data_IF_778560679503
#
_entry.id   IF_778560679503
#
_cell.length_a   1.000
_cell.length_b   1.000
_cell.length_c   1.000
_cell.angle_alpha   90.00
_cell.angle_beta   90.00
_cell.angle_gamma   90.00
#
_symmetry.space_group_name_H-M   'P 1'
#
loop_
_entity.id
_entity.type
_entity.pdbx_description
1 polymer ?
#
# COMPACT_ATOMS: atom_id res chain seq x y z
N UNK A 1 -7.75 16.83 -45.29
CA UNK A 1 -6.07 16.67 -45.20
C UNK A 1 -5.48 17.89 -44.08
N UNK A 2 -5.65 18.94 -44.43
CA UNK A 2 -5.08 19.81 -43.19
C UNK A 2 -5.88 20.06 -42.23
N UNK A 3 -6.84 19.62 -42.22
CA UNK A 3 -8.04 19.54 -40.66
C UNK A 3 -7.92 18.17 -40.24
N UNK A 4 -7.54 17.34 -40.82
CA UNK A 4 -7.08 15.96 -40.05
C UNK A 4 -5.93 15.93 -39.02
N UNK A 5 -4.89 16.62 -39.38
CA UNK A 5 -3.61 17.00 -38.82
C UNK A 5 -3.61 17.42 -36.93
N UNK A 6 -4.71 18.39 -37.28
CA UNK A 6 -4.97 19.29 -36.01
C UNK A 6 -5.52 18.53 -34.98
N UNK A 7 -6.53 17.10 -35.33
CA UNK A 7 -7.08 17.06 -34.46
C UNK A 7 -6.46 15.49 -34.04
N UNK A 8 -5.48 15.31 -35.12
CA UNK A 8 -4.69 13.92 -34.58
C UNK A 8 -3.54 14.88 -32.91
N UNK A 9 -2.76 15.61 -33.31
CA UNK A 9 -2.10 16.75 -32.94
C UNK A 9 -2.60 16.90 -31.28
N UNK A 10 -4.19 17.62 -31.36
CA UNK A 10 -4.41 17.77 -30.06
C UNK A 10 -5.57 16.56 -29.02
N UNK A 11 -5.37 14.94 -30.14
CA UNK A 11 -5.59 14.44 -29.33
C UNK A 11 -4.24 13.30 -28.76
N UNK A 12 -3.41 13.45 -29.08
CA UNK A 12 -2.02 13.11 -28.84
C UNK A 12 -1.43 14.46 -27.59
N UNK A 13 -1.36 15.53 -27.62
CA UNK A 13 -1.42 16.10 -26.19
C UNK A 13 -2.20 16.05 -25.53
N UNK A 14 -4.23 16.21 -25.41
CA UNK A 14 -4.99 15.25 -24.49
C UNK A 14 -4.30 13.90 -24.05
N UNK A 15 -3.83 13.35 -24.71
CA UNK A 15 -3.45 11.98 -24.69
C UNK A 15 -2.61 11.89 -23.15
N UNK A 16 -1.00 12.33 -23.89
CA UNK A 16 -0.37 12.83 -23.20
C UNK A 16 -0.44 13.36 -21.68
N UNK A 17 -1.36 14.79 -21.60
CA UNK A 17 -1.42 15.00 -20.52
C UNK A 17 -2.50 14.31 -19.57
N UNK A 18 -3.70 13.27 -20.07
CA UNK A 18 -4.11 12.73 -19.30
C UNK A 18 -2.95 11.22 -18.66
N UNK A 19 -2.25 10.96 -18.83
CA UNK A 19 -1.00 9.87 -19.16
C UNK A 19 0.40 10.79 -18.01
N UNK A 20 0.40 12.24 -17.79
CA UNK A 20 1.61 12.65 -16.89
C UNK A 20 0.40 12.94 -15.80
N UNK A 21 -1.04 13.48 -16.22
CA UNK A 21 -1.50 13.24 -14.39
C UNK A 21 -1.87 12.27 -13.66
N UNK A 22 -1.94 11.05 -14.84
CA UNK A 22 -1.99 9.58 -13.99
C UNK A 22 -0.45 9.83 -13.24
N UNK A 23 0.71 10.45 -13.33
CA UNK A 23 1.74 9.86 -13.03
C UNK A 23 2.12 10.64 -11.29
N UNK A 24 1.95 12.18 -11.38
CA UNK A 24 1.33 12.82 -10.28
C UNK A 24 0.70 12.60 -9.01
N UNK A 25 0.13 11.11 -8.67
CA UNK A 25 -0.10 10.44 -7.34
C UNK A 25 1.10 9.68 -7.10
N UNK A 26 1.69 9.03 -8.26
CA UNK A 26 2.81 8.19 -7.69
C UNK A 26 4.02 9.31 -7.66
N UNK A 27 3.99 10.29 -7.62
CA UNK A 27 5.16 11.50 -7.66
C UNK A 27 5.10 12.38 -6.15
N UNK A 28 3.27 12.29 -6.00
CA UNK A 28 3.01 12.91 -4.97
C UNK A 28 3.10 11.70 -3.76
N UNK A 29 3.37 10.19 -3.62
CA UNK A 29 3.59 9.05 -2.67
C UNK A 29 4.82 9.08 -2.76
N UNK A 30 6.32 9.69 -3.50
CA UNK A 30 6.98 9.55 -3.05
C UNK A 30 7.91 9.65 -1.86
N UNK A 31 7.61 10.75 -1.80
CA UNK A 31 8.01 11.44 -0.21
C UNK A 31 7.43 10.60 0.58
N UNK A 32 6.64 10.06 0.72
CA UNK A 32 5.75 9.28 1.89
C UNK A 32 6.64 8.53 2.10
N UNK A 33 6.60 7.65 0.93
CA UNK A 33 7.28 6.22 0.89
C UNK A 33 8.80 6.49 1.29
N UNK A 34 9.19 7.43 0.62
CA UNK A 34 10.57 7.78 1.09
C UNK A 34 10.96 8.11 2.88
N UNK A 35 10.28 8.89 3.28
CA UNK A 35 9.99 8.93 4.59
C UNK A 35 9.80 7.76 5.07
N UNK A 36 8.80 6.89 5.10
CA UNK A 36 9.17 5.40 5.86
C UNK A 36 10.71 4.66 5.72
N UNK A 37 10.66 4.43 4.62
CA UNK A 37 12.20 3.56 4.34
C UNK A 37 13.21 4.75 5.06
N UNK A 38 13.08 5.49 5.24
CA UNK A 38 14.56 6.32 6.26
C UNK A 38 13.89 5.97 7.70
N UNK A 39 12.54 5.79 8.15
CA UNK A 39 11.98 6.14 9.71
C UNK A 39 12.38 4.20 10.15
N UNK A 40 12.22 3.32 8.77
CA UNK A 40 12.77 1.88 9.27
C UNK A 40 14.24 1.63 9.02
N UNK A 41 15.06 2.45 8.00
CA UNK A 41 16.76 2.25 7.85
C UNK A 41 17.18 2.64 9.12
N UNK A 42 16.05 4.25 10.05
CA UNK A 42 16.57 4.55 11.33
C UNK A 42 17.08 3.77 12.42
N UNK A 43 15.66 2.85 12.45
CA UNK A 43 15.54 1.99 13.87
C UNK A 43 16.33 1.02 13.34
N UNK A 44 16.24 0.18 12.54
CA UNK A 44 17.37 -1.10 11.87
C UNK A 44 18.63 -0.33 12.23
N UNK A 45 19.49 0.60 12.04
CA UNK A 45 20.62 1.05 12.48
C UNK A 45 20.96 1.43 13.48
N UNK A 46 19.50 1.77 14.43
CA UNK A 46 20.26 2.16 15.68
C UNK A 46 19.31 1.02 16.61
N UNK A 47 18.53 0.03 16.05
CA UNK A 47 18.20 -0.65 17.57
C UNK A 47 18.68 -2.22 17.37
N UNK A 48 19.97 -2.66 16.14
CA UNK A 48 20.34 -3.52 16.16
C UNK A 48 22.08 -3.75 16.81
N UNK A 49 22.60 -2.73 17.13
CA UNK A 49 23.95 -2.44 17.00
C UNK A 49 23.75 -2.50 18.92
N UNK A 50 22.46 -1.78 19.65
CA UNK A 50 22.53 -1.46 21.37
C UNK A 50 22.11 -2.88 21.67
N UNK A 51 21.26 -3.82 20.88
CA UNK A 51 20.80 -4.72 21.47
C UNK A 51 21.87 -6.14 21.47
N UNK A 52 22.92 -6.05 20.51
CA UNK A 52 24.08 -6.53 20.19
C UNK A 52 25.24 -6.15 21.29
N UNK A 53 25.32 -4.78 21.68
CA UNK A 53 25.81 -4.39 23.04
C UNK A 53 25.74 -4.89 24.05
N UNK A 54 24.46 -4.97 24.70
CA UNK A 54 23.69 -5.47 25.68
C UNK A 54 23.88 -6.96 25.73
N UNK A 55 23.85 -7.90 24.66
CA UNK A 55 24.24 -9.45 24.80
C UNK A 55 25.90 -9.98 24.03
N UNK A 56 26.15 -9.63 25.43
CA UNK A 56 27.73 -10.67 24.94
C UNK A 56 28.55 -10.68 23.64
N UNK A 57 28.51 -10.06 23.08
CA UNK A 57 29.01 -10.18 21.56
C UNK A 57 30.30 -9.16 21.17
N UNK A 58 31.02 -8.60 22.15
CA UNK A 58 32.35 -7.73 22.02
C UNK A 58 33.02 -7.84 20.54
N UNK A 59 33.39 -9.14 19.99
CA UNK A 59 34.25 -10.01 19.88
C UNK A 59 34.33 -10.00 18.10
N UNK A 60 32.94 -9.41 17.63
CA UNK A 60 33.00 -9.85 16.00
C UNK A 60 33.48 -8.70 15.35
N UNK A 61 33.95 -8.95 14.20
CA UNK A 61 34.93 -7.79 13.19
C UNK A 61 34.18 -7.04 12.85
N UNK A 62 34.37 -5.61 13.41
CA UNK A 62 33.79 -4.48 12.93
C UNK A 62 33.17 -4.71 11.16
N UNK A 63 33.98 -5.25 10.08
CA UNK A 63 33.63 -5.55 8.64
C UNK A 63 32.62 -6.21 8.51
N UNK A 64 32.07 -7.09 9.37
CA UNK A 64 30.56 -7.80 8.94
C UNK A 64 29.52 -6.86 9.03
N UNK A 65 29.66 -6.14 10.13
CA UNK A 65 28.39 -4.82 10.08
C UNK A 65 28.17 -4.20 8.99
N UNK A 66 29.10 -3.70 8.26
CA UNK A 66 28.98 -3.12 6.93
C UNK A 66 28.11 -4.00 5.91
N UNK A 67 28.20 -5.40 5.81
CA UNK A 67 27.83 -6.19 5.44
C UNK A 67 26.70 -5.91 5.07
N UNK A 68 26.37 -6.46 6.23
CA UNK A 68 25.09 -6.68 7.39
C UNK A 68 23.94 -5.55 6.52
N UNK A 69 24.91 -4.19 7.09
CA UNK A 69 24.06 -2.70 6.80
C UNK A 69 23.59 -3.02 5.01
N UNK A 70 24.46 -3.14 4.48
CA UNK A 70 24.14 -2.83 3.07
C UNK A 70 23.36 -3.78 2.47
N UNK A 71 23.44 -5.24 2.93
CA UNK A 71 21.97 -6.43 2.33
C UNK A 71 20.85 -5.87 3.35
N UNK A 72 21.00 -5.00 4.32
CA UNK A 72 19.54 -4.89 4.97
C UNK A 72 19.11 -3.26 4.14
N UNK A 73 20.12 -2.27 3.53
CA UNK A 73 19.62 -1.69 3.22
C UNK A 73 18.97 -2.14 1.40
N UNK A 74 19.75 -2.93 1.12
CA UNK A 74 19.64 -3.12 -0.17
C UNK A 74 17.87 -4.04 0.01
N UNK A 75 17.26 -4.80 0.89
CA UNK A 75 16.21 -5.23 0.98
C UNK A 75 15.48 -4.50 1.25
N UNK A 76 15.43 -3.32 1.88
CA UNK A 76 14.30 -2.37 2.23
C UNK A 76 14.15 -1.08 0.73
N UNK A 77 15.18 -1.01 0.63
CA UNK A 77 15.07 -0.05 -1.15
C UNK A 77 14.48 -1.15 -2.13
N UNK A 78 14.98 -2.93 -2.13
CA UNK A 78 14.17 -3.51 -3.03
C UNK A 78 12.52 -3.71 -2.79
N UNK A 79 12.37 -3.88 -1.42
CA UNK A 79 10.64 -4.24 -0.76
C UNK A 79 10.11 -2.83 -1.40
N UNK A 80 10.30 -1.63 -1.07
CA UNK A 80 9.47 -0.52 -1.76
C UNK A 80 9.79 -0.25 -3.30
N UNK A 81 10.73 -0.78 -4.25
CA UNK A 81 10.40 -0.58 -5.10
C UNK A 81 9.26 -1.61 -5.64
N UNK A 82 9.63 -2.68 -5.59
CA UNK A 82 8.72 -3.91 -5.60
C UNK A 82 7.30 -3.10 -5.29
N UNK A 83 6.67 -2.44 -3.88
CA UNK A 83 5.90 -2.12 -3.65
C UNK A 83 4.76 -0.93 -4.73
N UNK A 84 6.06 0.18 -5.23
CA UNK A 84 5.70 0.70 -6.09
C UNK A 84 5.80 -0.02 -7.74
N UNK A 85 6.34 -0.79 -8.12
CA UNK A 85 6.26 -1.40 -9.31
C UNK A 85 4.78 -2.86 -9.64
N UNK A 86 4.13 -3.41 -8.45
CA UNK A 86 3.12 -3.48 -8.30
C UNK A 86 2.13 -2.99 -7.95
N UNK A 87 2.19 -1.90 -7.60
CA UNK A 87 1.03 -0.64 -7.48
C UNK A 87 0.63 0.15 -8.94
N UNK A 88 1.86 0.21 -9.81
CA UNK A 88 1.88 0.91 -10.78
C UNK A 88 1.24 -0.25 -12.01
N UNK A 89 1.20 -1.34 -11.77
CA UNK A 89 0.96 -2.59 -12.65
C UNK A 89 -0.38 -2.69 -12.22
N UNK A 90 -0.67 -2.94 -10.73
CA UNK A 90 -2.13 -3.01 -10.65
C UNK A 90 -2.85 -1.89 -10.90
N UNK A 91 -2.43 -0.45 -11.31
CA UNK A 91 -2.95 0.74 -11.55
C UNK A 91 -3.38 0.56 -13.59
N UNK A 92 -2.29 0.11 -14.16
CA UNK A 92 -2.35 -0.26 -15.36
C UNK A 92 -3.78 -1.19 -15.86
N UNK A 93 -3.87 -2.27 -14.94
CA UNK A 93 -4.21 -3.51 -15.74
C UNK A 93 -5.73 -2.88 -15.19
N UNK A 94 -6.33 -2.05 -14.95
CA UNK A 94 -7.62 -1.63 -14.71
C UNK A 94 -8.07 -0.38 -15.28
N UNK A 95 -8.98 -0.14 -16.16
CA UNK A 95 -9.56 0.76 -17.03
C UNK A 95 -9.80 1.96 -15.95
N UNK A 96 -9.94 3.09 -16.56
CA UNK A 96 -11.07 4.35 -16.52
C UNK A 96 -11.08 4.29 -14.89
N UNK A 97 -12.31 4.47 -14.08
CA UNK A 97 -12.45 4.13 -12.56
C UNK A 97 -11.95 3.60 -11.94
N UNK A 98 -11.83 2.05 -12.20
CA UNK A 98 -11.16 1.39 -11.01
C UNK A 98 -9.97 1.79 -11.02
N UNK A 99 -8.97 2.22 -12.42
CA UNK A 99 -7.71 3.03 -12.32
C UNK A 99 -7.65 4.05 -11.46
N UNK A 100 -8.27 4.72 -11.18
CA UNK A 100 -8.38 6.41 -10.23
C UNK A 100 -8.39 5.95 -9.18
N UNK A 101 -9.47 5.38 -8.45
CA UNK A 101 -9.62 4.71 -7.25
C UNK A 101 -7.97 3.79 -6.69
N UNK A 102 -7.21 3.07 -7.23
CA UNK A 102 -6.80 2.17 -7.09
C UNK A 102 -5.57 3.12 -6.81
N UNK A 103 -5.25 4.62 -7.59
CA UNK A 103 -4.32 5.55 -7.96
C UNK A 103 -4.56 6.19 -6.24
N UNK A 104 -5.51 6.64 -6.00
CA UNK A 104 -6.29 7.53 -5.35
C UNK A 104 -5.88 6.38 -3.66
N UNK A 105 -6.54 5.42 -4.16
CA UNK A 105 -6.44 4.87 -2.71
C UNK A 105 -5.26 4.52 -2.23
N UNK A 106 -4.16 3.97 -3.45
CA UNK A 106 -2.91 3.67 -2.52
C UNK A 106 -2.17 4.90 -1.92
N UNK A 107 -2.06 6.32 -3.18
CA UNK A 107 -1.84 7.92 -2.30
C UNK A 107 -2.26 7.99 -1.19
N UNK A 108 -3.48 7.63 -0.89
CA UNK A 108 -4.18 7.96 0.88
C UNK A 108 -3.46 7.12 1.70
N UNK A 109 -3.04 5.84 1.12
CA UNK A 109 -2.47 4.87 2.33
C UNK A 109 -1.01 5.08 2.21
N UNK A 110 -0.23 5.69 1.46
CA UNK A 110 1.24 6.04 1.51
C UNK A 110 0.99 7.35 2.56
N UNK A 111 0.01 8.86 2.48
CA UNK A 111 0.17 9.73 3.20
C UNK A 111 -0.52 9.25 4.45
N UNK A 112 -1.62 8.37 4.58
CA UNK A 112 -1.89 8.21 6.06
C UNK A 112 -0.91 7.34 6.80
N UNK A 113 -0.11 6.42 5.88
CA UNK A 113 1.31 5.71 6.68
C UNK A 113 2.23 6.74 7.50
N UNK A 114 2.87 7.48 6.87
CA UNK A 114 3.76 9.10 6.97
C UNK A 114 3.14 9.44 8.05
N UNK A 115 1.87 10.12 7.24
CA UNK A 115 1.62 11.44 8.76
C UNK A 115 1.57 10.46 9.71
N UNK A 116 0.58 9.56 10.00
CA UNK A 116 0.28 8.85 11.63
C UNK A 116 1.62 7.90 11.88
N UNK A 117 2.83 7.82 11.58
CA UNK A 117 4.06 7.56 12.05
C UNK A 117 4.58 9.06 12.38
N UNK A 118 4.58 9.95 11.97
CA UNK A 118 5.10 11.14 12.03
C UNK A 118 4.37 11.40 13.64
N UNK A 119 2.78 11.49 13.51
CA UNK A 119 2.39 11.92 14.78
C UNK A 119 2.34 10.60 16.18
N UNK A 120 2.45 9.39 15.96
CA UNK A 120 2.87 8.40 16.75
C UNK A 120 4.08 7.66 17.04
N UNK A 121 4.92 8.78 17.20
CA UNK A 121 6.53 8.41 17.17
C UNK A 121 6.47 7.09 18.40
N UNK A 122 6.11 6.94 19.03
CA UNK A 122 6.38 5.82 20.01
C UNK A 122 6.21 3.72 18.81
N UNK A 123 5.24 4.42 17.78
CA UNK A 123 5.06 3.39 16.79
C UNK A 123 5.32 3.28 15.58
N UNK A 124 6.13 4.87 15.31
CA UNK A 124 6.59 4.92 13.65
C UNK A 124 7.31 3.86 12.85
N UNK A 125 7.69 2.77 13.45
CA UNK A 125 8.56 1.64 12.55
C UNK A 125 7.53 0.43 12.50
N UNK A 126 6.32 0.00 13.18
CA UNK A 126 5.61 -0.26 12.84
C UNK A 126 4.01 -0.02 12.01
N UNK A 127 3.76 1.10 12.25
CA UNK A 127 3.32 2.03 11.06
C UNK A 127 3.62 1.46 9.51
N UNK A 128 5.06 1.88 9.92
CA UNK A 128 5.51 2.14 8.16
C UNK A 128 5.43 0.86 7.81
N UNK A 129 5.83 0.22 8.26
CA UNK A 129 5.91 -1.41 7.91
C UNK A 129 4.95 -1.74 7.42
N UNK A 130 4.07 -1.80 8.58
CA UNK A 130 2.23 -2.45 8.09
C UNK A 130 1.87 -1.40 7.04
N UNK A 131 2.08 0.07 6.59
CA UNK A 131 1.24 0.34 5.89
C UNK A 131 2.01 0.01 4.20
N UNK A 132 3.10 -0.42 4.08
CA UNK A 132 4.12 -0.82 3.16
C UNK A 132 3.46 -2.25 2.60
N UNK A 133 3.64 -3.10 3.80
CA UNK A 133 2.82 -4.13 3.38
C UNK A 133 1.16 -4.43 2.93
N UNK A 134 0.51 -3.56 4.00
CA UNK A 134 -1.17 -3.43 3.44
C UNK A 134 -1.25 -2.72 2.29
N UNK A 135 -0.65 -1.99 1.34
CA UNK A 135 -0.05 -1.16 0.27
C UNK A 135 0.02 -2.47 -0.79
N UNK A 136 1.61 -2.97 -0.39
CA UNK A 136 1.68 -4.24 -1.30
C UNK A 136 0.67 -6.07 -1.45
N UNK A 137 -0.01 -6.23 0.20
CA UNK A 137 -0.86 -6.97 -0.03
C UNK A 137 -2.24 -6.36 -1.27
N UNK A 138 -2.36 -5.03 -1.12
CA UNK A 138 -3.45 -4.47 -1.68
C UNK A 138 -3.27 -4.62 -3.41
N UNK A 139 -2.37 -4.16 -3.83
CA UNK A 139 -1.45 -4.65 -5.16
C UNK A 139 -1.68 -5.84 -5.57
N UNK A 140 -1.00 -6.74 -4.63
CA UNK A 140 -1.13 -8.41 -4.90
C UNK A 140 -2.62 -8.85 -5.40
N UNK A 141 -3.37 -8.78 -4.27
CA UNK A 141 -5.09 -8.78 -4.13
C UNK A 141 -5.79 -8.27 -5.56
N UNK A 142 -5.44 -7.16 -5.45
CA UNK A 142 -6.17 -6.53 -7.59
C UNK A 142 -5.44 -7.44 -8.47
N UNK A 143 -4.12 -7.47 -8.22
CA UNK A 143 -3.59 -8.47 -9.73
C UNK A 143 -3.93 -9.93 -9.28
N UNK A 144 -4.14 -10.22 -8.24
CA UNK A 144 -4.59 -11.46 -8.82
C UNK A 144 -6.11 -12.15 -9.14
N UNK A 145 -6.82 -10.98 -8.66
CA UNK A 145 -8.70 -10.41 -8.85
C UNK A 145 -8.23 -10.45 -10.53
N UNK A 146 -7.41 -9.60 -10.94
CA UNK A 146 -7.23 -9.79 -12.56
C UNK A 146 -6.69 -10.62 -13.55
N UNK A 147 -5.91 -11.64 -12.78
CA UNK A 147 -5.51 -12.97 -13.43
C UNK A 147 -6.98 -14.00 -13.26
N UNK A 148 -7.48 -13.68 -12.38
CA UNK A 148 -8.92 -14.89 -12.14
C UNK A 148 -9.73 -14.60 -12.97
N UNK A 149 -9.80 -13.34 -13.34
CA UNK A 149 -10.86 -12.95 -13.96
C UNK A 149 -10.40 -12.80 -15.48
N UNK A 150 -9.26 -12.41 -15.85
CA UNK A 150 -8.75 -13.00 -17.12
C UNK A 150 -8.98 -14.68 -17.52
N UNK A 151 -8.42 -15.25 -16.60
CA UNK A 151 -8.84 -16.69 -17.06
C UNK A 151 -10.51 -17.47 -17.19
N UNK A 152 -11.53 -16.50 -16.05
CA UNK A 152 -12.89 -16.84 -15.96
C UNK A 152 -13.60 -16.54 -17.42
N UNK A 153 -13.03 -15.50 -18.12
CA UNK A 153 -13.51 -14.94 -18.62
C UNK A 153 -13.29 -15.05 -20.02
N UNK A 154 -12.15 -16.31 -20.29
CA UNK A 154 -11.70 -17.15 -21.34
C UNK A 154 -12.78 -17.80 -21.45
N UNK A 155 -12.75 -18.74 -20.65
CA UNK A 155 -13.69 -19.99 -20.61
C UNK A 155 -15.49 -19.81 -21.22
N UNK A 156 -15.76 -20.74 -21.84
CA UNK A 156 -17.23 -20.34 -22.14
C UNK A 156 -17.84 -21.27 -21.66
N UNK A 157 -19.47 -20.57 -21.36
CA UNK A 157 -20.22 -21.72 -20.38
C UNK A 157 -20.41 -22.89 -21.12
N UNK A 158 -19.99 -23.31 -21.93
CA UNK A 158 -20.70 -24.84 -22.34
C UNK A 158 -19.05 -25.75 -21.67
N UNK A 159 -17.72 -25.26 -21.84
CA UNK A 159 -16.57 -25.88 -21.31
C UNK A 159 -17.16 -26.08 -19.64
N UNK A 160 -17.62 -24.83 -18.87
CA UNK A 160 -17.61 -24.92 -17.78
C UNK A 160 -19.15 -26.21 -17.01
N UNK A 161 -20.02 -26.15 -18.15
CA UNK A 161 -20.62 -27.22 -17.97
C UNK A 161 -20.55 -28.55 -18.19
N UNK A 162 -19.07 -28.93 -19.26
CA UNK A 162 -18.37 -30.13 -19.61
C UNK A 162 -17.58 -29.88 -18.22
N UNK A 163 -16.43 -29.08 -17.45
CA UNK A 163 -15.89 -29.10 -16.30
C UNK A 163 -16.87 -29.48 -15.19
N UNK A 164 -17.73 -28.86 -14.82
CA UNK A 164 -18.69 -29.64 -13.59
C UNK A 164 -19.78 -30.94 -13.72
N UNK A 165 -19.64 -31.59 -15.17
CA UNK A 165 -20.30 -32.51 -15.63
C UNK A 165 -21.89 -32.45 -14.97
N UNK A 166 -22.10 -31.07 -15.42
CA UNK A 166 -23.23 -30.42 -14.65
C UNK A 166 -23.97 -30.04 -15.88
N UNK A 167 -25.13 -29.79 -16.50
CA UNK A 167 -25.98 -28.38 -17.21
C UNK A 167 -25.96 -27.75 -16.76
N UNK A 168 -25.05 -26.41 -16.84
CA UNK A 168 -24.88 -25.09 -16.19
C UNK A 168 -25.85 -24.39 -17.16
N UNK A 169 -26.89 -23.88 -16.36
CA UNK A 169 -27.78 -22.44 -17.29
C UNK A 169 -26.99 -21.31 -17.64
N UNK A 170 -26.92 -20.56 -18.41
CA UNK A 170 -26.12 -19.39 -19.15
C UNK A 170 -26.62 -18.60 -18.10
N UNK A 171 -27.80 -18.27 -17.18
CA UNK A 171 -28.39 -17.50 -16.06
C UNK A 171 -26.86 -17.57 -14.93
N UNK A 172 -26.49 -18.66 -14.53
CA UNK A 172 -25.81 -19.19 -13.86
C UNK A 172 -24.21 -18.81 -13.88
N UNK A 173 -23.72 -19.00 -15.14
CA UNK A 173 -22.63 -18.20 -15.64
C UNK A 173 -22.68 -16.62 -15.77
N UNK A 174 -23.34 -15.75 -15.74
CA UNK A 174 -23.66 -14.28 -15.86
C UNK A 174 -23.90 -14.24 -14.80
N UNK A 175 -24.87 -14.85 -13.60
CA UNK A 175 -24.67 -14.78 -11.55
C UNK A 175 -23.21 -14.77 -11.54
N UNK A 176 -22.53 -15.59 -11.64
CA UNK A 176 -21.13 -15.50 -11.10
C UNK A 176 -19.97 -14.76 -11.54
N UNK A 177 -20.43 -14.12 -12.89
CA UNK A 177 -19.58 -13.12 -13.06
C UNK A 177 -19.67 -11.71 -12.76
N UNK A 178 -21.34 -11.67 -12.15
CA UNK A 178 -22.18 -10.39 -11.56
C UNK A 178 -21.31 -10.42 -10.57
N UNK A 179 -21.45 -11.48 -9.62
CA UNK A 179 -20.64 -11.41 -7.93
C UNK A 179 -19.08 -11.40 -8.02
N UNK A 180 -18.53 -11.79 -8.63
CA UNK A 180 -17.13 -11.95 -8.95
C UNK A 180 -16.89 -10.15 -9.22
N UNK A 181 -17.57 -9.66 -10.05
CA UNK A 181 -17.41 -8.12 -10.06
C UNK A 181 -18.05 -7.10 -9.37
N UNK A 182 -18.77 -7.55 -8.22
CA UNK A 182 -18.95 -7.05 -6.97
C UNK A 182 -17.89 -7.40 -5.77
N UNK A 183 -17.11 -8.93 -5.84
CA UNK A 183 -16.37 -8.73 -4.67
C UNK A 183 -14.94 -7.84 -5.40
N UNK A 184 -14.76 -7.97 -6.67
CA UNK A 184 -13.80 -7.02 -6.88
C UNK A 184 -13.88 -5.35 -6.78
N UNK A 185 -15.18 -4.82 -6.95
CA UNK A 185 -15.33 -3.60 -5.90
C UNK A 185 -14.80 -3.69 -4.50
N UNK A 186 -15.94 -4.50 -3.61
CA UNK A 186 -15.24 -4.84 -2.09
C UNK A 186 -13.53 -4.59 -2.30
N UNK A 187 -12.91 -5.29 -2.87
CA UNK A 187 -11.57 -6.05 -2.58
C UNK A 187 -10.85 -4.63 -3.28
N UNK A 188 -11.31 -3.60 -4.03
CA UNK A 188 -10.46 -2.27 -4.64
C UNK A 188 -11.15 -1.06 -3.57
N UNK A 189 -11.78 -1.26 -2.09
CA UNK A 189 -12.05 -0.91 -1.61
C UNK A 189 -11.68 -0.76 -0.12
N UNK A 190 -12.24 -2.13 0.63
CA UNK A 190 -12.05 -2.72 1.95
C UNK A 190 -10.88 -2.70 2.33
N UNK A 191 -9.42 -3.04 1.55
CA UNK A 191 -8.27 -3.08 1.87
C UNK A 191 -8.00 -1.70 2.52
N UNK A 192 -7.75 -0.34 1.48
CA UNK A 192 -7.36 1.12 1.82
C UNK A 192 -8.27 1.33 3.10
N UNK A 193 -9.52 0.72 3.12
CA UNK A 193 -11.01 1.65 4.25
C UNK A 193 -10.47 1.02 5.38
N UNK A 194 -9.79 -0.33 5.27
CA UNK A 194 -9.92 -1.15 6.62
C UNK A 194 -8.08 -0.22 7.23
N UNK A 195 -7.54 -0.16 6.04
CA UNK A 195 -6.15 0.33 6.94
C UNK A 195 -6.06 1.12 7.15
N UNK A 196 -6.81 2.16 6.21
CA UNK A 196 -7.14 4.09 6.49
C UNK A 196 -8.36 4.28 8.10
N UNK A 197 -8.93 3.13 8.59
CA UNK A 197 -9.51 2.60 9.72
C UNK A 197 -8.51 2.70 11.14
N UNK A 198 -7.39 1.57 10.64
CA UNK A 198 -6.65 0.99 12.06
C UNK A 198 -6.10 2.72 12.21
N UNK A 199 -5.18 3.45 10.74
CA UNK A 199 -4.53 4.10 11.55
C UNK A 199 -4.96 5.66 12.17
N UNK A 200 -6.23 5.82 11.94
CA UNK A 200 -7.30 6.36 12.74
C UNK A 200 -7.74 6.29 14.15
N UNK A 201 -7.64 4.79 14.51
CA UNK A 201 -7.94 4.20 15.45
C UNK A 201 -6.64 4.71 16.59
N UNK A 202 -5.30 4.55 15.88
CA UNK A 202 -4.41 4.49 16.52
C UNK A 202 -3.95 5.71 16.85
N UNK A 203 -4.31 6.63 16.04
CA UNK A 203 -3.79 8.04 16.51
C UNK A 203 -4.77 8.38 17.59
N UNK A 204 -6.25 8.16 17.31
CA UNK A 204 -6.88 8.39 18.55
C UNK A 204 -6.88 7.98 19.78
N UNK A 205 -6.16 6.98 19.80
CA UNK A 205 -5.48 6.07 21.05
C UNK A 205 -4.36 6.69 21.51
N UNK A 206 -3.23 6.80 20.87
CA UNK A 206 -2.51 7.89 21.43
C UNK A 206 -2.60 8.81 21.62
N UNK A 207 -3.62 10.51 21.04
CA UNK A 207 -4.08 11.02 21.99
C UNK A 207 -5.30 11.24 22.98
N UNK A 208 -5.45 9.93 23.51
CA UNK A 208 -6.07 9.51 24.67
C UNK A 208 -5.28 9.63 25.52
N UNK A 209 -4.34 8.55 25.43
CA UNK A 209 -2.99 8.27 26.22
C UNK A 209 -2.24 9.85 26.56
N UNK A 210 -1.92 10.58 25.66
CA UNK A 210 -1.02 11.50 25.94
C UNK A 210 -2.20 12.73 26.87
N UNK A 211 -3.61 13.04 26.54
CA UNK A 211 -4.12 13.34 27.63
C UNK A 211 -4.17 12.72 29.47
N UNK A 212 -4.54 12.12 29.33
CA UNK A 212 -4.33 10.94 30.91
C UNK A 212 -3.37 10.84 31.21
N UNK A 213 -1.91 11.17 30.32
CA UNK A 213 -0.74 11.46 31.45
C UNK A 213 -0.60 12.69 31.92
N UNK A 214 -0.98 13.49 30.99
CA UNK A 214 -0.82 15.26 31.11
C UNK A 214 -2.54 15.35 32.68
N UNK A 215 -3.37 14.85 32.62
CA UNK A 215 -4.03 14.76 33.67
C UNK A 215 -3.19 14.25 34.84
N UNK A 216 -2.98 13.09 34.86
CA UNK A 216 -2.06 12.36 36.17
C UNK A 216 -1.18 12.95 36.29
N UNK A 217 -0.09 14.18 35.32
CA UNK A 217 0.97 14.93 36.07
C UNK A 217 0.36 16.02 36.79
N UNK A 218 -0.92 16.65 36.11
CA UNK A 218 -1.40 17.64 36.54
C UNK A 218 -2.22 17.02 37.95
N UNK A 219 -2.43 15.93 38.07
CA UNK A 219 -2.71 15.40 39.74
C UNK A 219 -1.67 15.19 40.96
N UNK A 220 -0.21 14.58 40.44
CA UNK A 220 0.93 14.93 41.31
C UNK A 220 1.31 16.16 41.30
N UNK A 221 1.38 16.98 40.92
CA UNK A 221 1.55 18.61 41.19
C UNK A 221 1.01 19.36 42.44
N UNK A 222 -0.53 18.87 42.45
CA UNK A 222 -1.29 19.24 43.56
C UNK A 222 -0.81 19.13 45.18
N UNK A 223 -0.66 20.21 45.78
CA UNK A 223 -0.11 19.52 46.86
C UNK A 223 -1.60 18.90 47.79
N UNK A 224 -0.79 17.85 48.70
CA UNK A 224 -1.97 17.03 49.18
C UNK A 224 -1.95 17.77 50.28
N UNK A 225 -3.56 17.95 50.55
CA UNK A 225 -3.91 18.61 51.94
C UNK A 225 -3.74 17.76 53.25
#
# INVERSE_FOLDING_TARGET
MMHDVGVYLANGLITLGLWLLSLLPFALALPFALYGMLVEARHEITARPFARYIGKDLDRPWNRSLWESRRMMFKLLLTYTLTFVMWITAVEVYARVGRLIILFMGLLMWAASAVTAYLVVDQETSIVVRGRYSILSYAAILLLYRLIQGAIYSVSPADWAIALGADVPMALGQTAMGWLHVMLILALLMVPVAYLSWTAQLYLVHRARMRADEAFARYQRRPQP
#
